data_IF_999721543041
#
_entry.id   IF_999721543041
#
_cell.length_a   1.000
_cell.length_b   1.000
_cell.length_c   1.000
_cell.angle_alpha   90.00
_cell.angle_beta   90.00
_cell.angle_gamma   90.00
#
_symmetry.space_group_name_H-M   'P 1'
#
loop_
_entity.id
_entity.type
_entity.pdbx_description
1 polymer ?
#
# COMPACT_ATOMS: atom_id res chain seq x y z
N UNK A 1 17.84 -8.24 12.13
CA UNK A 1 18.19 -8.07 10.40
C UNK A 1 17.17 -7.32 10.05
N UNK A 2 17.06 -5.93 9.96
CA UNK A 2 16.38 -5.17 9.13
C UNK A 2 15.89 -6.33 7.57
N UNK A 3 14.74 -6.44 7.40
CA UNK A 3 13.85 -6.95 6.32
C UNK A 3 14.44 -6.40 5.39
N UNK A 4 14.93 -6.33 4.16
CA UNK A 4 14.58 -5.39 3.19
C UNK A 4 13.07 -5.23 3.08
N UNK A 5 12.37 -4.15 2.97
CA UNK A 5 11.57 -3.35 2.24
C UNK A 5 10.36 -4.89 0.62
N UNK A 6 12.10 -4.90 -0.16
CA UNK A 6 11.22 -5.18 -0.71
C UNK A 6 10.89 -7.06 -0.89
N UNK A 7 11.97 -7.39 0.07
CA UNK A 7 11.69 -8.95 0.33
C UNK A 7 10.33 -8.78 1.78
N UNK A 8 9.70 -8.14 2.15
CA UNK A 8 8.76 -8.22 2.83
C UNK A 8 7.48 -8.17 2.25
N UNK A 9 7.54 -7.07 1.71
CA UNK A 9 6.37 -6.87 0.67
C UNK A 9 6.23 -8.36 -0.43
N UNK A 10 7.10 -8.66 -0.93
CA UNK A 10 6.96 -9.77 -1.46
C UNK A 10 6.63 -11.05 -1.07
N UNK A 11 6.95 -10.94 0.16
CA UNK A 11 6.49 -12.58 0.82
C UNK A 11 5.45 -12.00 1.37
N UNK A 12 4.50 -11.09 1.98
CA UNK A 12 3.12 -10.78 2.06
C UNK A 12 2.48 -10.87 0.72
N UNK A 13 2.82 -10.27 -0.14
CA UNK A 13 2.10 -10.83 -1.86
C UNK A 13 2.23 -12.72 -2.07
N UNK A 14 2.99 -13.14 -1.76
CA UNK A 14 2.98 -14.55 -2.02
C UNK A 14 1.93 -15.22 -1.22
N UNK A 15 2.12 -15.12 0.04
CA UNK A 15 1.02 -15.77 1.11
C UNK A 15 -0.21 -15.33 0.98
N UNK A 16 -0.67 -14.07 0.61
CA UNK A 16 -1.70 -13.31 -0.25
C UNK A 16 -2.34 -14.22 -1.51
N UNK A 17 -1.38 -14.51 -2.75
CA UNK A 17 -1.62 -15.60 -3.37
C UNK A 17 -2.08 -16.78 -3.43
N UNK A 18 -0.71 -17.52 -2.27
CA UNK A 18 -1.23 -18.59 -1.56
C UNK A 18 -2.65 -18.99 -1.00
N UNK A 19 -3.06 -17.97 -0.49
CA UNK A 19 -4.81 -17.80 0.56
C UNK A 19 -5.45 -17.77 -0.84
N UNK A 20 -5.40 -17.25 -1.63
CA UNK A 20 -6.16 -17.41 -2.94
C UNK A 20 -6.40 -18.83 -3.62
N UNK A 21 -5.09 -18.78 -3.81
CA UNK A 21 -5.01 -20.74 -4.55
C UNK A 21 -5.63 -21.71 -3.69
N UNK A 22 -5.01 -21.36 -2.30
CA UNK A 22 -5.96 -22.65 -1.45
C UNK A 22 -7.29 -22.57 -1.18
N UNK A 23 -7.45 -21.44 -1.28
CA UNK A 23 -9.54 -21.44 -1.02
C UNK A 23 -9.96 -21.31 -1.75
N UNK A 24 -9.92 -20.95 -3.00
CA UNK A 24 -10.66 -20.58 -4.28
C UNK A 24 -10.23 -21.20 -5.16
N UNK A 25 -9.36 -22.14 -5.85
CA UNK A 25 -8.28 -22.65 -6.57
C UNK A 25 -8.01 -21.63 -7.87
N UNK A 26 -8.39 -20.32 -7.52
CA UNK A 26 -8.08 -19.38 -8.34
C UNK A 26 -6.89 -18.31 -7.66
N UNK A 27 -6.57 -17.44 -8.93
CA UNK A 27 -5.40 -16.28 -8.44
C UNK A 27 -6.76 -15.30 -7.79
N UNK A 28 -5.68 -13.93 -6.99
CA UNK A 28 -6.76 -12.75 -6.46
C UNK A 28 -7.42 -12.25 -7.82
N UNK A 29 -8.82 -11.83 -7.03
CA UNK A 29 -9.61 -11.48 -8.05
C UNK A 29 -10.53 -10.57 -7.88
N UNK A 30 -9.98 -9.49 -8.59
CA UNK A 30 -10.63 -7.66 -8.07
C UNK A 30 -12.24 -7.96 -8.84
N UNK A 31 -12.84 -6.87 -8.55
CA UNK A 31 -14.18 -6.42 -9.04
C UNK A 31 -13.86 -4.77 -8.98
N UNK A 32 -13.64 -4.47 -7.95
CA UNK A 32 -13.04 -2.68 -8.32
C UNK A 32 -11.86 -2.37 -9.11
N UNK A 33 -11.60 -3.34 -9.96
CA UNK A 33 -9.95 -3.51 -10.90
C UNK A 33 -10.90 -3.58 -12.02
N UNK A 34 -12.12 -4.05 -11.90
CA UNK A 34 -12.30 -4.07 -13.93
C UNK A 34 -12.51 -3.18 -14.39
N UNK A 35 -12.25 -3.19 -15.76
CA UNK A 35 -11.91 -2.09 -16.76
C UNK A 35 -10.91 -1.37 -16.62
N UNK A 36 -10.17 -1.53 -15.42
CA UNK A 36 -8.92 -0.68 -15.00
C UNK A 36 -7.77 -1.58 -16.17
N UNK A 37 -7.33 -1.15 -16.97
CA UNK A 37 -5.91 -1.35 -17.66
C UNK A 37 -4.85 -1.54 -16.46
N UNK A 38 -3.87 -2.95 -17.05
CA UNK A 38 -2.76 -2.96 -16.13
C UNK A 38 -1.89 -4.46 -16.63
N UNK A 39 -0.49 -4.18 -16.08
CA UNK A 39 0.06 -5.72 -16.87
C UNK A 39 0.03 -6.78 -15.60
N UNK A 40 -0.78 -6.41 -14.67
CA UNK A 40 -1.45 -7.65 -13.66
C UNK A 40 -2.15 -8.50 -14.41
N UNK A 41 -2.86 -7.76 -14.99
CA UNK A 41 -4.21 -8.74 -15.21
C UNK A 41 -3.92 -10.25 -16.22
N UNK A 42 -4.16 -10.94 -15.57
CA UNK A 42 -3.98 -12.93 -15.88
C UNK A 42 -5.11 -13.60 -16.49
N UNK A 43 -6.58 -12.92 -16.46
CA UNK A 43 -7.87 -13.06 -17.13
C UNK A 43 -9.07 -12.16 -16.86
N UNK A 44 -9.44 -11.64 -17.29
CA UNK A 44 -10.86 -11.04 -17.28
C UNK A 44 -12.04 -11.70 -17.46
N UNK A 45 -12.45 -11.68 -16.11
CA UNK A 45 -14.38 -12.91 -16.47
C UNK A 45 -15.50 -12.08 -16.58
N UNK A 46 -16.31 -12.03 -16.05
CA UNK A 46 -17.79 -10.96 -16.53
C UNK A 46 -17.54 -10.12 -15.45
N UNK A 47 -17.55 -10.17 -14.50
CA UNK A 47 -17.19 -8.56 -13.69
C UNK A 47 -16.37 -8.26 -12.28
N UNK A 48 -14.81 -8.67 -13.19
CA UNK A 48 -14.00 -9.21 -12.24
C UNK A 48 -12.48 -9.21 -12.90
N UNK A 49 -11.04 -9.22 -12.73
CA UNK A 49 -9.89 -9.49 -12.95
C UNK A 49 -9.38 -10.00 -12.42
N UNK A 50 -9.01 -11.14 -12.58
CA UNK A 50 -7.75 -12.00 -12.14
C UNK A 50 -6.43 -11.84 -12.24
N UNK A 51 -5.55 -11.09 -10.91
CA UNK A 51 -4.39 -11.21 -11.18
C UNK A 51 -3.03 -11.31 -10.49
N UNK A 52 -1.88 -11.27 -10.98
CA UNK A 52 -0.60 -11.14 -10.45
C UNK A 52 0.37 -10.27 -10.52
N UNK A 53 1.17 -10.55 -9.49
CA UNK A 53 1.76 -8.99 -9.22
C UNK A 53 3.02 -9.07 -10.41
N UNK A 54 3.09 -7.59 -10.99
CA UNK A 54 4.18 -8.20 -11.82
C UNK A 54 5.66 -6.86 -11.45
N UNK A 55 6.76 -7.17 -12.38
CA UNK A 55 7.78 -6.42 -12.05
C UNK A 55 7.63 -5.02 -12.11
N UNK A 56 7.83 -3.35 -11.31
CA UNK A 56 7.33 -2.40 -11.35
C UNK A 56 8.71 -1.61 -12.55
N UNK A 57 7.93 -1.71 -13.57
CA UNK A 57 8.67 -1.33 -14.75
C UNK A 57 8.28 -0.08 -15.62
N UNK A 58 8.91 1.00 -16.19
CA UNK A 58 10.81 1.27 -15.64
C UNK A 58 10.87 1.43 -14.28
N UNK A 59 12.10 1.02 -13.89
CA UNK A 59 11.98 1.89 -12.41
C UNK A 59 11.43 3.05 -12.04
N UNK A 60 11.18 3.25 -10.86
CA UNK A 60 10.62 4.44 -10.64
C UNK A 60 11.13 4.77 -9.07
N UNK A 61 11.09 6.31 -9.13
CA UNK A 61 10.48 6.68 -7.63
C UNK A 61 9.92 7.98 -6.94
N UNK A 62 9.67 7.93 -5.66
CA UNK A 62 8.60 9.20 -5.40
C UNK A 62 9.39 10.60 -5.05
N UNK A 63 10.60 10.95 -6.22
CA UNK A 63 11.36 12.19 -5.89
C UNK A 63 10.22 13.03 -6.34
N UNK A 64 9.29 12.85 -7.47
CA UNK A 64 8.68 13.84 -7.91
C UNK A 64 8.15 14.69 -6.49
N UNK A 65 7.72 13.68 -5.46
CA UNK A 65 6.64 14.27 -4.66
C UNK A 65 7.58 14.90 -3.53
N UNK A 66 9.25 14.56 -3.37
CA UNK A 66 9.82 15.28 -2.59
C UNK A 66 10.50 16.37 -3.44
N UNK A 67 10.34 16.79 -4.45
CA UNK A 67 10.12 18.10 -5.44
C UNK A 67 9.20 19.01 -5.15
N UNK A 68 8.00 18.80 -5.69
CA UNK A 68 6.81 19.03 -5.36
C UNK A 68 6.74 19.75 -3.84
N UNK A 69 7.35 19.42 -3.25
CA UNK A 69 6.52 19.63 -1.53
C UNK A 69 7.94 19.66 -0.38
N UNK A 70 9.14 19.85 -1.55
CA UNK A 70 10.47 20.43 -0.72
C UNK A 70 10.74 19.43 0.70
N UNK A 71 10.46 18.52 0.46
CA UNK A 71 10.36 17.48 1.57
C UNK A 71 11.57 16.23 1.24
N UNK A 72 11.95 15.71 2.13
CA UNK A 72 12.67 14.13 2.03
C UNK A 72 11.91 12.91 2.08
N UNK A 73 11.55 12.12 1.07
CA UNK A 73 10.48 11.49 2.31
C UNK A 73 11.40 9.69 2.90
N UNK A 74 10.98 9.04 3.61
CA UNK A 74 11.31 7.89 4.26
C UNK A 74 11.98 7.21 2.91
N UNK A 75 13.00 6.34 2.82
CA UNK A 75 13.72 5.35 2.36
C UNK A 75 12.64 4.27 1.78
N UNK A 76 11.88 3.81 2.96
CA UNK A 76 11.47 2.51 2.82
C UNK A 76 9.58 3.02 2.10
N UNK A 77 9.40 4.09 1.83
CA UNK A 77 8.32 4.32 0.83
C UNK A 77 8.43 4.86 -0.56
N UNK A 78 9.21 4.23 -1.11
CA UNK A 78 9.57 4.32 -2.20
C UNK A 78 9.83 2.86 -2.74
N UNK A 79 10.44 2.07 -2.28
CA UNK A 79 10.61 0.53 -2.22
C UNK A 79 8.82 0.26 -1.82
N UNK A 80 8.23 0.65 -1.14
CA UNK A 80 6.76 -0.09 -1.01
C UNK A 80 6.03 0.09 -1.91
N UNK A 81 5.76 1.66 -2.59
CA UNK A 81 5.42 1.71 -4.01
C UNK A 81 5.72 1.48 -5.04
N UNK A 82 7.15 1.73 -5.07
CA UNK A 82 7.99 1.16 -6.92
C UNK A 82 8.35 -0.12 -6.50
N UNK A 83 8.31 -1.19 -5.60
CA UNK A 83 9.12 -2.76 -5.86
C UNK A 83 8.10 -3.78 -7.42
N UNK A 84 7.10 -3.55 -7.38
CA UNK A 84 5.77 -4.18 -8.20
C UNK A 84 4.52 -3.27 -8.79
N UNK A 85 4.66 -3.91 -9.58
CA UNK A 85 2.82 -3.74 -9.61
C UNK A 85 1.54 -5.10 -9.32
N UNK A 86 0.67 -4.29 -8.38
CA UNK A 86 -0.45 -5.61 -7.98
C UNK A 86 -1.58 -4.60 -7.43
N UNK A 87 -2.86 -5.53 -7.61
CA UNK A 87 -3.40 -5.04 -6.81
C UNK A 87 -3.84 -5.19 -5.04
N UNK A 88 -4.59 -4.33 -4.85
CA UNK A 88 -4.69 -4.11 -3.35
C UNK A 88 -5.11 -5.53 -2.95
N UNK A 89 -4.62 -5.37 -1.24
CA UNK A 89 -4.08 -6.83 -0.87
C UNK A 89 -4.79 -6.76 0.40
N UNK A 90 -6.08 -7.08 1.11
CA UNK A 90 -6.98 -7.56 2.28
C UNK A 90 -6.13 -7.77 3.25
N UNK A 91 -5.80 -7.52 4.50
CA UNK A 91 -4.97 -8.25 5.72
C UNK A 91 -5.49 -7.82 6.91
N UNK A 92 -5.47 -8.91 7.85
CA UNK A 92 -5.57 -8.45 9.22
C UNK A 92 -4.15 -7.95 10.27
N UNK A 93 -3.96 -7.08 10.73
CA UNK A 93 -3.27 -6.86 11.76
C UNK A 93 -3.91 -6.80 13.19
N UNK A 94 -3.95 -7.52 14.12
CA UNK A 94 -4.19 -7.98 15.73
C UNK A 94 -6.10 -7.97 15.22
N UNK A 95 -6.46 -6.60 16.11
CA UNK A 95 -8.02 -6.02 15.76
C UNK A 95 -8.18 -5.42 14.38
N UNK A 96 -7.47 -5.04 13.76
CA UNK A 96 -7.78 -4.34 12.65
C UNK A 96 -7.84 -4.76 11.26
N UNK A 97 -8.91 -4.46 10.58
CA UNK A 97 -8.69 -5.17 9.35
C UNK A 97 -8.35 -3.97 7.78
N UNK A 98 -7.16 -4.52 7.21
CA UNK A 98 -6.57 -3.39 6.61
C UNK A 98 -6.69 -3.69 4.69
N UNK A 99 -7.02 -2.83 3.95
CA UNK A 99 -6.83 -2.64 2.68
C UNK A 99 -5.54 -2.38 2.19
N UNK A 100 -4.05 -3.04 1.98
CA UNK A 100 -2.82 -2.44 1.76
C UNK A 100 -3.09 -1.92 0.52
N UNK A 101 -2.72 -0.72 0.05
CA UNK A 101 -2.76 -0.26 -0.86
C UNK A 101 -1.53 -0.74 -1.71
N UNK A 102 -1.59 -0.76 -3.18
CA UNK A 102 -0.64 -1.20 -4.14
C UNK A 102 -0.99 0.28 -5.24
N UNK A 103 0.12 -0.28 -6.38
CA UNK A 103 0.32 0.66 -7.48
C UNK A 103 -0.30 -0.45 -9.00
N UNK A 104 -1.82 -0.19 -9.34
CA UNK A 104 -2.27 -0.84 -10.11
C UNK A 104 -1.19 -1.07 -11.73
N UNK A 105 -0.73 0.21 -11.48
CA UNK A 105 -0.11 0.33 -13.35
C UNK A 105 0.62 1.50 -13.41
N UNK A 106 1.07 2.58 -14.32
CA UNK A 106 1.78 3.39 -14.57
C UNK A 106 1.11 4.65 -14.33
N UNK A 107 -0.64 4.65 -15.10
CA UNK A 107 -1.31 5.71 -15.18
C UNK A 107 -2.09 5.51 -13.13
N UNK A 108 -1.76 4.25 -12.25
CA UNK A 108 -2.48 4.81 -11.16
C UNK A 108 -1.37 5.31 -10.56
N UNK A 109 -0.01 5.03 -10.67
CA UNK A 109 1.06 5.55 -10.16
C UNK A 109 1.21 6.98 -10.16
N UNK A 110 0.68 7.90 -11.24
CA UNK A 110 0.48 9.09 -10.99
C UNK A 110 -0.53 9.60 -10.31
N UNK A 111 -1.33 9.02 -10.21
CA UNK A 111 -2.54 9.02 -9.25
C UNK A 111 -2.49 9.05 -8.00
N UNK A 112 -1.44 7.75 -7.21
CA UNK A 112 -1.20 7.53 -6.27
C UNK A 112 0.12 9.27 -5.91
N UNK A 113 0.69 9.30 -6.62
CA UNK A 113 1.78 10.31 -6.33
C UNK A 113 0.61 12.01 -5.66
N UNK A 114 -0.09 12.05 -6.27
CA UNK A 114 -1.26 13.27 -6.94
C UNK A 114 -1.88 13.13 -5.15
N UNK A 115 -2.42 12.09 -4.61
CA UNK A 115 -2.41 11.51 -3.57
C UNK A 115 -1.70 12.09 -2.35
N UNK A 116 -0.87 11.18 -2.50
CA UNK A 116 0.27 11.54 -1.68
C UNK A 116 0.87 12.88 -1.64
N UNK A 117 0.56 13.84 -2.40
CA UNK A 117 1.20 15.20 -2.83
C UNK A 117 -0.25 16.00 -1.75
N UNK A 118 -1.44 15.95 -1.97
CA UNK A 118 -2.35 16.17 -1.08
C UNK A 118 -2.83 15.71 -0.01
N UNK A 119 -2.23 14.58 0.40
CA UNK A 119 -2.31 14.42 1.86
C UNK A 119 -1.06 15.23 2.75
N UNK A 120 0.02 15.08 2.13
CA UNK A 120 1.00 15.76 2.90
C UNK A 120 0.64 17.57 3.04
N UNK A 121 0.45 18.06 1.57
CA UNK A 121 0.14 19.16 1.71
C UNK A 121 -0.93 19.71 2.85
N UNK A 122 -1.88 18.91 3.02
CA UNK A 122 -3.36 19.03 3.87
C UNK A 122 -2.26 18.68 5.88
N UNK A 123 -1.77 17.64 5.48
CA UNK A 123 -0.82 17.77 6.51
C UNK A 123 -0.16 19.33 7.32
N UNK A 124 0.87 19.73 6.51
CA UNK A 124 1.39 20.55 6.58
C UNK A 124 0.43 21.94 6.85
N UNK A 125 -0.39 22.13 6.27
CA UNK A 125 -1.51 23.67 6.42
C UNK A 125 -1.70 22.92 7.96
N UNK A 126 -2.37 21.85 8.09
CA UNK A 126 -2.51 21.37 9.74
C UNK A 126 -1.65 21.44 10.81
N UNK A 127 0.07 21.56 10.48
CA UNK A 127 0.86 21.60 11.39
C UNK A 127 1.62 20.13 11.90
N UNK A 128 0.84 18.83 11.28
CA UNK A 128 0.85 18.02 11.81
C UNK A 128 2.19 17.00 11.14
N UNK A 129 2.67 16.23 12.09
CA UNK A 129 4.01 15.61 11.43
C UNK A 129 3.56 14.42 10.33
N UNK A 130 4.12 14.42 8.91
CA UNK A 130 4.42 13.93 8.04
C UNK A 130 4.28 13.01 8.28
N UNK A 131 2.99 12.26 7.05
CA UNK A 131 3.11 10.38 7.11
C UNK A 131 2.65 10.68 5.48
N UNK A 132 2.72 9.12 5.69
CA UNK A 132 2.50 8.20 3.87
C UNK A 132 1.76 7.25 4.18
N UNK A 133 0.49 7.39 3.51
CA UNK A 133 -0.43 6.39 4.19
C UNK A 133 -0.19 5.21 3.13
N UNK A 134 -0.35 4.45 4.00
CA UNK A 134 -0.04 2.73 3.56
C UNK A 134 -1.38 1.85 2.49
N UNK A 135 -2.52 1.67 3.82
CA UNK A 135 -3.30 1.16 3.85
C UNK A 135 -4.48 1.58 4.57
N UNK A 136 -5.93 1.74 3.94
CA UNK A 136 -7.31 2.15 4.53
C UNK A 136 -7.62 0.72 5.13
N UNK A 137 -8.59 1.40 5.74
CA UNK A 137 -9.53 0.90 7.28
C UNK A 137 -10.86 0.98 6.26
N UNK A 138 -11.94 0.20 7.51
CA UNK A 138 -13.23 0.10 7.48
C UNK A 138 -14.14 1.74 7.53
N UNK A 139 -13.08 2.63 8.23
CA UNK A 139 -13.53 3.55 8.83
C UNK A 139 -13.07 4.81 7.42
N UNK A 140 -13.24 5.27 7.12
CA UNK A 140 -13.37 6.47 6.34
C UNK A 140 -12.25 7.72 6.90
N UNK A 141 -12.07 7.48 8.57
CA UNK A 141 -11.12 8.72 9.34
C UNK A 141 -10.39 8.03 9.65
N UNK A 142 -9.73 6.59 9.16
CA UNK A 142 -8.53 5.97 9.84
C UNK A 142 -7.83 5.48 8.55
N UNK A 143 -6.56 5.11 8.50
CA UNK A 143 -5.21 4.73 7.93
C UNK A 143 -4.58 4.12 8.27
N UNK A 144 -3.80 3.12 8.31
CA UNK A 144 -2.40 2.78 8.51
C UNK A 144 -1.36 3.88 7.48
N UNK A 145 -0.23 4.41 8.29
CA UNK A 145 0.62 5.24 7.16
C UNK A 145 2.17 5.15 8.12
N UNK A 146 2.63 4.98 7.07
CA UNK A 146 4.63 5.46 7.64
C UNK A 146 4.76 6.92 8.01
N UNK A 147 5.10 7.05 9.07
CA UNK A 147 5.64 7.98 9.79
C UNK A 147 6.66 8.59 9.13
N UNK A 148 6.67 9.73 8.28
CA UNK A 148 7.87 9.77 7.53
C UNK A 148 8.95 10.42 8.04
N UNK A 149 9.27 11.04 9.66
CA UNK A 149 10.25 11.24 10.58
C UNK A 149 10.86 10.06 11.06
N UNK A 150 9.94 9.33 11.88
CA UNK A 150 10.05 8.49 12.80
C UNK A 150 10.38 6.98 11.98
N UNK A 151 9.58 6.63 10.23
CA UNK A 151 10.00 5.34 10.35
C UNK A 151 8.64 4.19 10.88
N UNK A 152 8.36 4.78 11.59
CA UNK A 152 7.23 3.98 12.35
C UNK A 152 5.66 3.56 11.77
N UNK A 153 5.16 2.41 11.80
CA UNK A 153 4.15 2.13 10.91
C UNK A 153 2.86 2.59 12.36
N UNK A 154 2.27 3.39 11.95
CA UNK A 154 1.02 4.13 12.61
C UNK A 154 -0.42 3.75 11.72
N UNK A 155 -1.52 3.87 12.72
CA UNK A 155 -2.61 3.84 12.66
C UNK A 155 -2.35 5.50 12.63
N UNK A 156 -3.34 6.19 12.37
CA UNK A 156 -4.12 7.85 12.25
C UNK A 156 -4.86 7.78 11.83
N UNK A 157 -5.32 9.40 12.36
CA UNK A 157 -7.00 9.93 12.20
C UNK A 157 -6.47 10.87 11.16
N UNK A 158 -7.28 10.92 9.88
CA UNK A 158 -7.22 11.87 9.27
C UNK A 158 -7.88 13.48 10.03
N UNK A 159 -6.52 14.30 9.83
CA UNK A 159 -6.60 15.73 10.05
C UNK A 159 -6.34 15.74 11.62
N UNK A 160 -5.60 15.00 12.43
CA UNK A 160 -5.43 14.80 13.62
C UNK A 160 -4.21 14.17 13.93
N UNK A 161 -3.60 14.57 15.05
CA UNK A 161 -1.92 14.19 15.75
C UNK A 161 -2.61 13.07 16.75
N UNK A 162 -3.80 12.26 16.37
CA UNK A 162 -3.93 11.15 17.08
C UNK A 162 -3.01 9.80 16.34
N UNK A 163 -2.56 9.56 16.48
CA UNK A 163 -1.79 8.44 16.36
C UNK A 163 -1.63 6.84 17.04
N UNK A 164 -1.92 5.70 16.48
CA UNK A 164 -1.62 4.26 17.35
C UNK A 164 -0.62 3.69 16.93
N UNK A 165 0.65 3.41 18.11
CA UNK A 165 1.67 2.52 16.64
C UNK A 165 1.35 1.43 16.49
N UNK A 166 1.55 0.70 15.24
CA UNK A 166 1.24 -0.14 14.79
C UNK A 166 2.39 -0.91 15.05
N UNK A 167 3.62 -0.71 14.29
CA UNK A 167 5.26 -1.38 13.88
C UNK A 167 6.07 -0.08 14.11
N UNK A 168 7.25 -0.82 14.21
CA UNK A 168 8.46 -0.02 14.52
C UNK A 168 9.42 0.28 13.26
N UNK A 169 8.93 -0.30 12.59
CA UNK A 169 9.00 -0.40 10.89
C UNK A 169 8.49 -0.71 9.96
N UNK A 170 8.32 -0.37 8.59
CA UNK A 170 7.35 -0.91 7.38
C UNK A 170 7.49 -2.36 7.34
N UNK A 171 8.94 -2.83 7.05
CA UNK A 171 9.22 -4.24 7.10
C UNK A 171 8.57 -5.40 8.30
N UNK A 172 8.61 -4.68 9.73
CA UNK A 172 7.84 -5.66 10.42
C UNK A 172 6.01 -5.43 10.47
N UNK A 173 5.71 -4.67 10.25
CA UNK A 173 4.21 -4.31 9.78
C UNK A 173 3.88 -4.71 8.74
N UNK A 174 5.36 -5.39 7.38
CA UNK A 174 4.43 -6.48 6.30
C UNK A 174 4.58 -7.64 7.03
N UNK A 175 5.61 -7.91 7.22
CA UNK A 175 5.56 -9.34 8.20
C UNK A 175 4.62 -9.79 9.39
N UNK A 176 4.03 -8.52 9.73
CA UNK A 176 3.04 -9.21 11.19
C UNK A 176 1.54 -9.09 10.50
N UNK A 177 1.47 -8.46 9.31
CA UNK A 177 0.25 -8.81 8.60
C UNK A 177 0.18 -10.23 7.88
N UNK A 178 -1.61 -10.50 8.28
CA UNK A 178 -2.27 -11.94 7.82
C UNK A 178 -3.10 -11.93 6.99
N UNK A 179 -2.99 -12.51 5.68
CA UNK A 179 -3.78 -11.60 4.55
C UNK A 179 -4.80 -12.61 5.09
N UNK A 180 -5.79 -11.71 4.02
CA UNK A 180 -7.38 -12.53 4.44
C UNK A 180 -8.40 -12.18 2.74
N UNK A 181 -8.79 -12.74 2.62
CA UNK A 181 -9.62 -13.06 1.55
C UNK A 181 -10.51 -11.69 1.10
N UNK A 182 -11.00 -11.02 0.79
CA UNK A 182 -12.27 -9.64 0.40
C UNK A 182 -13.39 -10.28 0.61
N UNK A 183 -14.48 -9.83 1.06
CA UNK A 183 -15.76 -10.46 1.79
C UNK A 183 -16.48 -10.37 0.31
#
# INVERSE_FOLDING_TARGET
MDLNISTALRSFTQRYIDLWQQQTGHLPASKELYGVPSPCIVETGEDQVFWQPQAFLPEATLTNIERALEIQLHPDIHDFYTQQYAGDMMADLGNHRFTLLQVWSEDDFIRLQENLIGHLVTQKRLKLSPTLFLATTSSEMTMASLCNVSGNVVLEQFGSDKRTLLASTLSHFLDALRPVLPE
#
